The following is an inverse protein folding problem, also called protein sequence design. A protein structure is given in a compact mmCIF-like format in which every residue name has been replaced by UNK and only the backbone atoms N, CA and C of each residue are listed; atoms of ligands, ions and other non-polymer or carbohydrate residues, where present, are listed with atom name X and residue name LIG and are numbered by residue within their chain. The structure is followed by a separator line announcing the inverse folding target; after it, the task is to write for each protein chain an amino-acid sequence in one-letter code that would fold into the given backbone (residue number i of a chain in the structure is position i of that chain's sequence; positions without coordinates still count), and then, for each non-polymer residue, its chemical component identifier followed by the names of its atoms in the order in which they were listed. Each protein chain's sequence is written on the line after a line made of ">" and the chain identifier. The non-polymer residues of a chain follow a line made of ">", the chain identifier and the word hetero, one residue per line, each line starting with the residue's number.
data_IF_291139147113
#
_entry.id   IF_291139147113
#
_cell.length_a   1.000
_cell.length_b   1.000
_cell.length_c   1.000
_cell.angle_alpha   90.00
_cell.angle_beta   90.00
_cell.angle_gamma   90.00
#
_symmetry.space_group_name_H-M   'P 1'
#
loop_
_entity.id
_entity.type
_entity.pdbx_description
1 polymer ?
#
# COMPACT_ATOMS: atom_id res chain seq x y z
N UNK A 1 1.36 -17.30 16.88
CA UNK A 1 1.35 -16.19 16.04
C UNK A 1 0.25 -15.35 16.10
N UNK A 2 0.24 -14.17 16.33
CA UNK A 2 -0.59 -12.75 16.25
C UNK A 2 -1.13 -11.83 15.22
N UNK A 3 -2.25 -12.03 14.52
CA UNK A 3 -2.48 -11.12 13.26
C UNK A 3 -3.30 -10.14 13.96
N UNK A 4 -3.54 -8.91 13.12
CA UNK A 4 -4.30 -7.77 13.15
C UNK A 4 -4.76 -7.53 11.65
N UNK A 5 -5.94 -7.61 11.20
CA UNK A 5 -6.69 -7.12 10.30
C UNK A 5 -7.01 -5.54 10.32
N UNK A 6 -6.74 -4.95 9.75
CA UNK A 6 -7.67 -3.57 9.76
C UNK A 6 -8.35 -3.12 8.72
N UNK A 7 -9.58 -2.63 8.75
CA UNK A 7 -10.19 -2.21 7.66
C UNK A 7 -10.26 -0.41 7.73
N UNK A 8 -10.23 0.29 7.09
CA UNK A 8 -10.26 2.10 7.10
C UNK A 8 -11.61 2.27 6.12
N UNK A 9 -12.91 2.58 6.47
CA UNK A 9 -14.06 3.00 5.68
C UNK A 9 -14.07 4.57 6.13
N UNK A 10 -14.37 5.47 4.81
CA UNK A 10 -15.58 6.39 5.02
C UNK A 10 -16.64 6.66 4.46
N UNK A 11 -17.79 6.33 4.84
CA UNK A 11 -18.81 6.17 4.15
C UNK A 11 -19.52 4.71 3.42
N UNK A 12 -18.38 3.86 3.75
CA UNK A 12 -18.39 2.19 3.14
C UNK A 12 -19.79 1.52 3.75
N UNK A 13 -20.47 1.93 4.19
CA UNK A 13 -21.70 0.93 5.17
C UNK A 13 -22.27 -0.34 3.94
N UNK A 14 -22.30 -0.12 2.16
CA UNK A 14 -22.67 -1.28 1.96
C UNK A 14 -21.44 -2.28 1.83
N UNK A 15 -20.17 -1.91 2.08
CA UNK A 15 -18.98 -2.91 1.95
C UNK A 15 -18.89 -3.86 2.72
N UNK A 16 -19.22 -3.01 4.44
CA UNK A 16 -18.64 -3.52 5.49
C UNK A 16 -19.23 -5.22 5.96
N UNK A 17 -20.51 -5.25 5.57
CA UNK A 17 -21.23 -6.33 6.13
C UNK A 17 -20.08 -7.84 5.64
N UNK A 18 -19.80 -7.68 3.75
CA UNK A 18 -19.08 -8.68 3.08
C UNK A 18 -17.68 -8.84 3.46
N UNK A 19 -16.97 -7.51 3.52
CA UNK A 19 -15.96 -7.61 3.89
C UNK A 19 -15.41 -8.43 5.48
N UNK A 20 -15.90 -7.46 6.34
CA UNK A 20 -16.10 -8.06 7.83
C UNK A 20 -16.55 -9.67 7.94
N UNK A 21 -17.96 -10.18 6.90
CA UNK A 21 -17.80 -12.11 7.53
C UNK A 21 -16.29 -12.21 6.96
N UNK A 22 -16.51 -11.87 6.15
CA UNK A 22 -15.16 -13.33 5.14
C UNK A 22 -14.01 -13.29 5.87
N UNK A 23 -13.61 -11.70 6.67
CA UNK A 23 -12.45 -11.65 7.32
C UNK A 23 -12.30 -12.50 9.22
N UNK A 24 -13.88 -12.55 9.52
CA UNK A 24 -14.33 -12.95 10.69
C UNK A 24 -14.04 -15.21 10.07
N UNK A 25 -14.75 -14.97 9.16
CA UNK A 25 -14.71 -16.28 8.91
C UNK A 25 -13.59 -16.95 8.38
N UNK A 26 -12.13 -16.53 8.26
CA UNK A 26 -10.90 -17.13 7.92
C UNK A 26 -10.29 -18.24 9.11
N UNK A 27 -10.30 -19.22 8.39
CA UNK A 27 -9.56 -20.59 8.66
C UNK A 27 -8.24 -20.25 9.35
N UNK A 28 -8.10 -20.33 10.20
CA UNK A 28 -6.29 -19.65 11.25
C UNK A 28 -6.37 -20.32 12.32
N UNK A 29 -5.62 -21.78 11.79
CA UNK A 29 -5.37 -22.49 12.80
C UNK A 29 -4.24 -22.36 13.62
N UNK A 30 -3.95 -21.71 14.71
CA UNK A 30 -2.88 -21.92 15.47
C UNK A 30 -2.54 -20.21 15.16
N UNK A 31 -3.11 -19.09 14.53
CA UNK A 31 -3.19 -17.66 14.23
C UNK A 31 -4.55 -16.78 15.29
N UNK A 32 -3.86 -16.21 16.36
CA UNK A 32 -4.33 -15.22 17.04
C UNK A 32 -4.86 -14.02 16.41
N UNK A 33 -6.02 -14.31 15.15
CA UNK A 33 -6.52 -13.01 14.84
C UNK A 33 -7.43 -12.18 15.03
N UNK A 34 -7.10 -11.04 14.83
CA UNK A 34 -8.02 -9.80 15.66
C UNK A 34 -8.75 -8.78 14.28
N UNK A 35 -9.61 -8.40 14.58
CA UNK A 35 -10.15 -7.89 13.37
C UNK A 35 -10.71 -6.17 13.88
N UNK A 36 -9.85 -5.04 12.94
CA UNK A 36 -10.08 -3.84 13.48
C UNK A 36 -10.63 -3.09 12.47
N UNK A 37 -12.04 -2.37 12.97
CA UNK A 37 -12.48 -1.50 11.64
C UNK A 37 -12.04 0.23 12.12
N UNK A 38 -11.49 0.74 11.44
CA UNK A 38 -11.22 2.16 11.96
C UNK A 38 -12.16 3.06 10.98
N UNK A 39 -12.93 3.68 11.97
CA UNK A 39 -14.00 4.73 10.87
C UNK A 39 -13.46 6.06 10.97
N UNK A 40 -13.22 6.35 9.30
CA UNK A 40 -12.77 7.59 9.22
C UNK A 40 -13.75 8.90 8.81
N UNK A 41 -14.20 9.21 10.02
CA UNK A 41 -15.54 10.06 9.84
C UNK A 41 -16.58 9.88 9.42
N UNK A 42 -17.28 9.08 9.26
CA UNK A 42 -18.41 8.35 8.63
C UNK A 42 -19.63 9.13 9.12
N UNK A 43 -20.65 9.65 8.00
CA UNK A 43 -21.98 9.64 8.30
C UNK A 43 -23.48 8.71 7.84
N UNK A 44 -22.77 7.60 7.29
CA UNK A 44 -23.91 6.99 6.99
C UNK A 44 -24.48 5.46 7.62
N UNK A 45 -24.23 6.00 9.20
CA UNK A 45 -24.06 5.10 10.29
C UNK A 45 -22.79 3.66 10.17
N UNK A 46 -21.92 3.89 9.60
CA UNK A 46 -20.46 2.71 8.98
C UNK A 46 -20.66 2.32 10.42
N UNK A 47 -20.17 2.81 11.58
CA UNK A 47 -19.49 2.60 12.87
C UNK A 47 -20.78 1.92 13.92
N UNK A 48 -22.03 2.46 14.23
CA UNK A 48 -22.85 2.16 14.22
C UNK A 48 -23.30 0.24 14.36
N UNK A 49 -23.63 0.03 12.83
CA UNK A 49 -23.83 -0.83 11.65
C UNK A 49 -22.52 -2.07 12.53
N UNK A 50 -21.19 -1.88 12.23
CA UNK A 50 -20.60 -2.43 12.54
C UNK A 50 -20.41 -2.93 14.50
N UNK A 51 -20.35 -1.88 14.88
CA UNK A 51 -20.66 -2.34 16.70
C UNK A 51 -21.88 -2.98 17.14
N UNK A 52 -22.67 -3.29 15.85
CA UNK A 52 -24.32 -4.00 16.29
C UNK A 52 -24.49 -5.37 15.71
N UNK A 53 -23.54 -5.36 14.37
CA UNK A 53 -23.47 -6.83 13.44
C UNK A 53 -22.43 -7.33 13.99
N UNK A 54 -21.26 -6.91 14.55
CA UNK A 54 -19.72 -6.99 14.15
C UNK A 54 -19.27 -7.12 15.75
N UNK A 55 -19.31 -7.65 16.82
CA UNK A 55 -19.46 -7.47 18.19
C UNK A 55 -17.88 -7.93 18.43
N UNK A 56 -17.23 -8.72 17.78
CA UNK A 56 -16.24 -9.27 17.78
C UNK A 56 -14.58 -8.25 17.06
N UNK A 57 -15.84 -7.33 16.48
CA UNK A 57 -14.39 -6.35 15.50
C UNK A 57 -14.74 -5.47 16.21
N UNK A 58 -12.86 -4.83 16.65
CA UNK A 58 -12.78 -3.81 17.42
C UNK A 58 -12.65 -2.20 16.85
N UNK A 59 -13.63 -1.51 17.36
CA UNK A 59 -14.01 -0.04 16.35
C UNK A 59 -12.89 1.10 16.84
N UNK A 60 -12.37 1.77 16.09
CA UNK A 60 -11.80 2.79 16.52
C UNK A 60 -12.78 3.87 15.57
N UNK A 61 -13.31 4.95 16.28
CA UNK A 61 -13.53 6.30 15.47
C UNK A 61 -13.07 7.44 15.59
N UNK A 62 -12.61 7.71 14.05
CA UNK A 62 -12.03 9.23 14.02
C UNK A 62 -13.12 10.47 14.55
N UNK A 63 -12.52 11.66 14.94
CA UNK A 63 -13.42 12.70 14.95
C UNK A 63 -13.45 13.71 13.70
N UNK A 64 -12.81 13.29 12.43
CA UNK A 64 -12.34 14.10 11.25
C UNK A 64 -11.90 13.00 10.21
N UNK A 65 -11.99 12.89 8.73
CA UNK A 65 -11.65 12.36 7.90
C UNK A 65 -10.15 13.04 8.15
N UNK A 66 -9.42 11.96 8.63
CA UNK A 66 -7.80 12.19 8.60
C UNK A 66 -6.79 11.46 6.95
N UNK A 67 -7.49 11.00 6.54
CA UNK A 67 -7.04 10.63 5.36
C UNK A 67 -6.67 8.59 4.93
N UNK A 68 -6.39 8.45 4.41
CA UNK A 68 -6.27 7.18 4.47
C UNK A 68 -5.01 6.53 5.12
N UNK A 69 -3.78 7.24 4.88
CA UNK A 69 -2.66 7.01 5.46
C UNK A 69 -2.62 7.14 6.79
N UNK A 70 -3.21 8.48 7.59
CA UNK A 70 -3.49 8.51 8.86
C UNK A 70 -4.54 7.43 9.66
N UNK A 71 -5.41 7.14 8.90
CA UNK A 71 -6.86 6.18 9.34
C UNK A 71 -5.60 4.88 9.50
N UNK A 72 -5.33 4.67 8.73
CA UNK A 72 -4.24 2.96 9.04
C UNK A 72 -3.28 3.34 9.94
N UNK A 73 -2.31 4.20 10.03
CA UNK A 73 -1.40 4.47 10.71
C UNK A 73 -2.40 4.52 12.10
N UNK A 74 -3.53 4.86 12.47
CA UNK A 74 -4.00 4.38 14.20
C UNK A 74 -4.48 3.45 14.46
N UNK A 75 -5.18 2.46 13.04
CA UNK A 75 -5.01 0.82 13.70
C UNK A 75 -3.66 0.62 13.54
N UNK A 76 -2.98 0.84 12.94
CA UNK A 76 -1.47 0.06 12.88
C UNK A 76 -0.81 0.11 14.20
N UNK A 77 -1.11 1.49 14.86
CA UNK A 77 -0.44 2.08 16.06
C UNK A 77 -1.36 0.46 17.07
N UNK A 78 -2.82 0.80 17.24
CA UNK A 78 -3.27 -0.23 18.45
C UNK A 78 -3.14 -1.93 18.13
N UNK A 79 -2.52 -1.84 16.84
CA UNK A 79 -2.96 -3.67 16.94
C UNK A 79 -0.41 -3.78 17.26
N UNK A 80 0.01 -2.27 16.24
CA UNK A 80 1.36 -2.62 17.25
C UNK A 80 1.95 -2.65 18.47
N UNK A 81 0.71 -2.26 19.17
CA UNK A 81 0.56 -1.79 21.18
C UNK A 81 0.23 -3.17 21.71
N UNK A 82 -0.64 -3.89 20.67
CA UNK A 82 -1.26 -5.12 20.84
C UNK A 82 -0.07 -6.27 21.13
N UNK A 83 0.96 -5.79 20.65
CA UNK A 83 1.83 -6.58 19.83
C UNK A 83 1.99 -7.92 19.29
N UNK A 84 1.42 -7.54 18.09
CA UNK A 84 1.22 -8.15 16.69
C UNK A 84 2.15 -9.12 15.93
N UNK A 85 2.76 -9.69 14.89
CA UNK A 85 3.41 -9.98 14.63
C UNK A 85 3.84 -9.52 13.05
N UNK A 86 2.24 -9.52 12.96
CA UNK A 86 1.70 -9.15 11.03
C UNK A 86 0.29 -8.59 11.47
N UNK A 87 0.74 -7.35 10.53
CA UNK A 87 -0.66 -6.42 10.32
C UNK A 87 -0.77 -6.87 9.03
N UNK A 88 -2.18 -7.13 8.88
CA UNK A 88 -3.05 -6.95 6.98
C UNK A 88 -3.72 -6.02 6.78
N UNK A 89 -4.02 -5.15 6.26
CA UNK A 89 -4.73 -3.70 5.19
C UNK A 89 -5.54 -4.37 4.61
N UNK A 90 -6.85 -4.10 4.71
CA UNK A 90 -7.74 -4.23 3.56
C UNK A 90 -9.02 -3.64 3.57
N UNK A 91 -8.71 -3.26 1.95
CA UNK A 91 -9.87 -2.10 1.98
C UNK A 91 -11.29 -2.33 2.20
N UNK A 92 -12.38 -2.02 2.44
CA UNK A 92 -13.44 -2.37 3.21
C UNK A 92 -14.67 -2.97 1.94
N UNK A 93 -14.22 -2.24 0.51
CA UNK A 93 -14.83 -2.83 -1.12
C UNK A 93 -14.01 -4.25 -1.67
N UNK A 94 -13.73 -5.31 -0.54
CA UNK A 94 -12.96 -6.49 -0.54
C UNK A 94 -13.73 -7.73 -0.18
N UNK A 95 -13.52 -8.93 -0.47
CA UNK A 95 -13.94 -10.19 0.15
C UNK A 95 -12.61 -11.31 -0.04
N UNK A 96 -12.55 -11.76 1.16
CA UNK A 96 -10.81 -12.31 1.47
C UNK A 96 -11.81 -13.81 1.83
N UNK A 97 -11.05 -15.24 1.03
CA UNK A 97 -11.03 -16.24 0.65
C UNK A 97 -10.43 -16.91 2.03
N UNK A 98 -11.37 -17.90 3.12
CA UNK A 98 -11.09 -18.56 4.54
C UNK A 98 -9.41 -18.66 4.88
N UNK A 99 -8.62 -19.32 3.55
CA UNK A 99 -7.36 -19.57 3.52
C UNK A 99 -6.59 -18.23 3.58
N UNK A 100 -7.10 -17.10 3.34
CA UNK A 100 -5.96 -16.08 2.62
C UNK A 100 -4.74 -15.35 4.03
N UNK A 101 -5.31 -15.39 5.04
CA UNK A 101 -4.86 -14.95 6.30
C UNK A 101 -3.91 -15.86 6.60
N UNK A 102 -3.60 -17.29 6.87
CA UNK A 102 -3.36 -18.05 6.90
C UNK A 102 -2.31 -18.76 5.75
N UNK A 103 -2.57 -18.51 4.65
CA UNK A 103 -1.30 -18.23 3.44
C UNK A 103 -0.38 -17.27 3.47
N UNK A 104 -0.87 -16.26 3.59
CA UNK A 104 0.11 -14.95 3.88
C UNK A 104 1.27 -15.25 5.07
N UNK A 105 0.55 -15.63 6.04
CA UNK A 105 1.06 -15.42 7.29
C UNK A 105 2.38 -16.99 7.67
N UNK A 106 1.63 -18.03 6.71
CA UNK A 106 2.91 -19.24 6.49
C UNK A 106 3.87 -18.99 5.85
N UNK A 107 3.77 -18.28 4.96
CA UNK A 107 4.80 -17.73 3.39
C UNK A 107 5.61 -16.71 4.71
N UNK A 108 5.43 -16.17 4.95
CA UNK A 108 5.88 -14.97 6.21
C UNK A 108 6.79 -15.79 6.90
N UNK A 109 6.28 -16.29 7.63
CA UNK A 109 7.08 -17.23 8.50
C UNK A 109 8.19 -18.46 8.01
N UNK A 110 7.70 -18.83 6.66
CA UNK A 110 8.99 -19.50 5.94
C UNK A 110 9.85 -18.97 5.13
N UNK A 111 9.57 -17.46 4.35
CA UNK A 111 10.44 -16.46 4.02
C UNK A 111 10.88 -15.38 4.68
N UNK A 112 11.28 -15.69 5.53
CA UNK A 112 11.68 -14.56 7.19
C UNK A 112 12.42 -13.20 6.39
N UNK A 113 12.79 -13.19 5.19
CA UNK A 113 13.56 -12.13 4.19
C UNK A 113 12.48 -10.83 3.75
N UNK A 114 11.20 -11.73 3.51
CA UNK A 114 10.19 -10.88 3.19
C UNK A 114 9.50 -9.61 4.38
N UNK A 115 9.20 -8.73 3.82
CA UNK A 115 8.64 -7.34 5.08
C UNK A 115 7.21 -6.89 4.70
N UNK A 116 6.82 -7.52 3.09
CA UNK A 116 5.68 -7.26 2.84
C UNK A 116 5.51 -7.91 1.49
N UNK A 117 4.01 -8.70 1.82
CA UNK A 117 3.54 -9.28 0.58
C UNK A 117 2.06 -8.90 0.75
N UNK A 118 1.92 -9.22 -1.28
CA UNK A 118 0.11 -9.07 -0.99
C UNK A 118 -0.59 -10.48 -1.93
N UNK A 119 -1.58 -10.56 -1.83
CA UNK A 119 -2.30 -11.34 -2.77
C UNK A 119 -2.59 -11.28 -4.22
N UNK A 120 -2.58 -11.96 -5.10
CA UNK A 120 -3.17 -11.08 -6.29
C UNK A 120 -4.57 -10.65 -6.01
N UNK A 121 -4.93 -9.88 -7.05
CA UNK A 121 -6.36 -8.89 -7.06
C UNK A 121 -7.05 -8.95 -8.10
N UNK A 122 -8.17 -9.82 -7.77
CA UNK A 122 -9.53 -10.22 -8.57
C UNK A 122 -10.85 -9.42 -8.74
N UNK A 123 -11.14 -9.34 -9.87
CA UNK A 123 -12.60 -8.76 -9.81
C UNK A 123 -13.65 -8.87 -9.11
N UNK A 124 -14.46 -7.78 -8.24
CA UNK A 124 -15.32 -8.09 -7.13
C UNK A 124 -16.33 -9.05 -8.07
N UNK A 125 -16.96 -10.21 -7.54
CA UNK A 125 -18.47 -10.79 -7.95
C UNK A 125 -19.29 -10.10 -6.88
N UNK A 126 -20.44 -9.41 -7.48
CA UNK A 126 -21.26 -8.64 -6.42
C UNK A 126 -22.34 -9.69 -6.83
N UNK A 127 -22.37 -11.03 -7.00
CA UNK A 127 -23.45 -12.26 -6.65
C UNK A 127 -23.32 -12.87 -5.60
N UNK A 128 -22.16 -12.95 -4.59
CA UNK A 128 -21.90 -13.17 -3.28
C UNK A 128 -21.17 -14.69 -3.41
N UNK A 129 -20.30 -14.75 -4.57
CA UNK A 129 -19.58 -15.50 -4.89
C UNK A 129 -18.20 -14.97 -3.84
N UNK A 130 -17.33 -16.30 -3.47
CA UNK A 130 -16.31 -16.00 -2.96
C UNK A 130 -15.06 -16.82 -3.76
N UNK A 131 -15.54 -17.07 -5.21
CA UNK A 131 -14.75 -17.49 -5.82
C UNK A 131 -14.17 -16.79 -6.93
N UNK A 132 -12.89 -16.53 -7.11
CA UNK A 132 -11.94 -15.76 -7.72
C UNK A 132 -12.01 -15.56 -8.97
N UNK A 133 -12.82 -14.29 -9.61
CA UNK A 133 -13.11 -14.12 -10.86
C UNK A 133 -11.58 -13.94 -12.09
N UNK A 134 -12.18 -12.69 -12.96
CA UNK A 134 -10.81 -12.10 -13.69
C UNK A 134 -10.03 -11.63 -12.91
N UNK A 135 -8.63 -11.42 -13.24
CA UNK A 135 -7.90 -10.18 -12.33
C UNK A 135 -8.14 -8.71 -12.79
N UNK A 136 -8.36 -8.16 -11.65
CA UNK A 136 -8.48 -6.98 -11.71
C UNK A 136 -7.46 -6.22 -12.75
N UNK A 137 -7.69 -4.95 -12.96
CA UNK A 137 -6.57 -3.66 -13.68
C UNK A 137 -5.04 -3.77 -12.94
N UNK A 138 -5.01 -3.75 -11.42
CA UNK A 138 -3.91 -3.84 -10.55
C UNK A 138 -3.01 -4.99 -10.75
N UNK A 139 -3.86 -6.10 -11.02
CA UNK A 139 -2.77 -7.37 -10.88
C UNK A 139 -2.35 -7.65 -12.22
N UNK A 140 -3.48 -7.87 -13.59
CA UNK A 140 -3.08 -7.54 -14.78
C UNK A 140 -1.77 -6.47 -15.06
N UNK A 141 -2.05 -5.28 -14.76
CA UNK A 141 -0.70 -4.31 -14.47
C UNK A 141 0.71 -4.81 -14.13
N UNK A 142 0.53 -5.57 -12.29
CA UNK A 142 1.45 -6.20 -11.76
C UNK A 142 2.18 -7.24 -12.61
N UNK A 143 1.35 -8.38 -13.37
CA UNK A 143 1.90 -9.58 -14.08
C UNK A 143 2.47 -9.26 -15.60
N UNK A 144 1.79 -7.96 -15.80
CA UNK A 144 2.45 -7.88 -17.56
C UNK A 144 3.98 -7.35 -17.72
N UNK A 145 3.66 -5.69 -16.22
CA UNK A 145 5.10 -5.32 -16.34
C UNK A 145 6.43 -6.11 -15.43
N UNK A 146 5.73 -7.16 -14.62
CA UNK A 146 6.71 -7.93 -14.12
C UNK A 146 7.74 -6.87 -12.84
N UNK A 147 9.02 -7.27 -12.35
CA UNK A 147 9.66 -6.82 -11.01
C UNK A 147 10.15 -5.59 -11.66
N UNK A 148 9.86 -4.99 -12.85
CA UNK A 148 11.05 -4.33 -13.12
C UNK A 148 10.23 -2.85 -13.37
N UNK A 149 8.95 -2.44 -13.06
CA UNK A 149 8.40 -1.69 -13.30
C UNK A 149 7.00 -1.40 -12.90
N UNK A 150 7.46 -0.37 -11.53
CA UNK A 150 6.11 -0.61 -10.58
C UNK A 150 5.33 1.32 -11.12
N UNK A 151 5.57 1.67 -12.22
CA UNK A 151 4.38 2.33 -12.90
C UNK A 151 4.87 2.77 -14.32
N UNK A 152 3.88 2.48 -15.21
CA UNK A 152 4.29 2.30 -16.31
C UNK A 152 5.08 3.20 -17.37
N UNK A 153 6.36 2.71 -17.35
CA UNK A 153 7.75 2.49 -18.74
C UNK A 153 8.57 3.59 -17.65
N UNK A 154 8.53 4.64 -16.50
CA UNK A 154 9.46 5.11 -16.57
C UNK A 154 9.99 5.17 -14.78
N UNK A 155 9.85 4.03 -14.59
CA UNK A 155 10.10 3.99 -13.03
C UNK A 155 11.33 3.10 -13.10
N UNK A 156 12.76 3.33 -12.43
CA UNK A 156 14.19 2.61 -12.62
C UNK A 156 13.61 1.57 -11.47
N UNK A 157 13.62 0.14 -11.75
CA UNK A 157 13.90 -0.91 -10.95
C UNK A 157 14.37 -0.77 -10.12
N UNK A 158 14.42 -0.74 -9.01
CA UNK A 158 15.30 -0.90 -7.46
C UNK A 158 15.05 -2.56 -7.81
N UNK A 159 16.41 -2.78 -7.89
CA UNK A 159 16.52 -4.53 -7.78
C UNK A 159 16.54 -4.88 -6.92
N UNK A 160 16.01 -5.83 -6.71
CA UNK A 160 15.61 -7.10 -6.02
C UNK A 160 17.01 -6.75 -4.76
N UNK A 161 17.30 -7.18 -3.59
CA UNK A 161 18.47 -6.95 -2.89
C UNK A 161 19.27 -8.60 -3.86
N UNK A 162 19.72 -8.63 -4.95
CA UNK A 162 20.53 -9.36 -5.27
C UNK A 162 21.33 -10.36 -4.29
N UNK A 163 20.75 -11.68 -4.60
CA UNK A 163 21.49 -12.57 -3.57
C UNK A 163 21.20 -12.60 -1.85
N UNK A 164 19.75 -13.10 -2.05
CA UNK A 164 19.05 -13.98 -0.53
C UNK A 164 19.92 -14.87 -0.65
N UNK A 165 19.99 -15.29 1.04
CA UNK A 165 20.94 -16.79 1.09
C UNK A 165 19.80 -17.64 1.14
N UNK A 166 18.11 -17.16 0.73
CA UNK A 166 17.24 -18.02 0.76
C UNK A 166 16.41 -18.48 -0.47
N UNK A 167 16.95 -17.89 -1.80
CA UNK A 167 17.05 -17.89 -3.10
C UNK A 167 15.50 -17.06 -3.24
N UNK A 168 15.07 -17.31 -4.15
CA UNK A 168 13.24 -17.16 -5.07
C UNK A 168 12.70 -17.86 -4.02
N UNK A 169 11.71 -17.37 -3.69
CA UNK A 169 9.95 -18.33 -3.01
C UNK A 169 9.69 -18.42 -4.14
N UNK A 170 9.37 -19.91 -4.22
CA UNK A 170 8.14 -20.03 -5.64
C UNK A 170 6.92 -19.70 -5.44
N UNK A 171 6.63 -19.39 -6.63
CA UNK A 171 4.96 -18.77 -7.02
C UNK A 171 5.10 -17.21 -6.64
N UNK A 172 6.01 -16.49 -6.48
CA UNK A 172 5.99 -15.21 -6.35
C UNK A 172 6.64 -13.88 -7.03
N UNK A 173 6.25 -12.58 -7.46
CA UNK A 173 6.54 -11.63 -7.95
C UNK A 173 6.96 -10.94 -7.42
N UNK A 174 8.34 -10.39 -7.28
CA UNK A 174 9.16 -9.68 -6.47
C UNK A 174 8.69 -8.41 -7.67
N UNK A 175 7.79 -7.39 -6.77
CA UNK A 175 7.53 -6.10 -7.31
C UNK A 175 8.05 -4.76 -6.64
N UNK A 176 7.97 -3.98 -7.18
CA UNK A 176 7.92 -2.79 -6.59
C UNK A 176 7.77 -1.88 -5.67
N UNK A 177 6.01 -2.60 -5.15
CA UNK A 177 5.24 -1.78 -4.24
C UNK A 177 4.23 -3.17 -4.03
N UNK A 178 3.10 -3.63 -2.88
CA UNK A 178 1.96 -3.99 -3.19
C UNK A 178 0.75 -3.10 -2.71
N UNK A 179 0.23 -3.13 -3.04
CA UNK A 179 -1.35 -2.07 -3.04
C UNK A 179 -1.78 -2.11 -2.29
N UNK A 180 -2.52 -1.12 -1.78
CA UNK A 180 -3.13 -1.06 -0.07
C UNK A 180 -4.37 -1.91 0.17
N UNK A 181 -5.26 -2.45 -0.96
CA UNK A 181 -6.06 -2.57 -0.67
C UNK A 181 -6.19 -3.81 -0.69
N UNK A 182 -5.07 -4.78 -0.63
CA UNK A 182 -4.66 -6.00 0.47
C UNK A 182 -2.76 -6.34 0.48
N UNK A 183 -2.94 -5.68 1.75
CA UNK A 183 -1.28 -5.11 2.09
C UNK A 183 -1.01 -5.93 3.84
N UNK A 184 -0.17 -7.14 3.32
CA UNK A 184 0.28 -8.04 4.02
C UNK A 184 1.87 -7.63 4.85
N UNK A 185 2.23 -7.30 6.17
CA UNK A 185 3.03 -6.60 6.77
C UNK A 185 3.83 -6.82 7.78
N UNK A 186 4.81 -7.23 7.90
CA UNK A 186 5.90 -7.80 9.64
C UNK A 186 5.72 -6.82 10.24
N UNK A 187 5.17 -6.88 11.16
CA UNK A 187 5.26 -5.66 12.63
C UNK A 187 6.76 -5.15 13.16
N UNK A 188 7.58 -6.11 12.46
CA UNK A 188 8.90 -5.48 12.64
C UNK A 188 9.57 -4.68 11.78
N UNK A 189 9.09 -5.17 10.34
CA UNK A 189 9.60 -4.01 9.70
C UNK A 189 9.11 -2.35 9.71
N UNK A 190 7.52 -2.45 9.96
CA UNK A 190 6.81 -1.15 10.78
C UNK A 190 7.42 -0.61 11.87
N UNK A 191 8.17 -1.32 13.17
CA UNK A 191 8.51 -0.64 13.87
C UNK A 191 9.62 -0.39 13.42
N UNK A 192 10.61 -0.93 12.54
CA UNK A 192 11.95 -0.50 11.93
C UNK A 192 12.01 0.75 10.51
N UNK A 193 10.97 1.02 10.05
CA UNK A 193 10.91 1.69 8.82
C UNK A 193 9.89 2.58 8.97
N UNK A 194 9.20 2.64 9.86
CA UNK A 194 7.73 3.64 10.86
C UNK A 194 6.51 3.66 9.88
N UNK A 195 5.50 3.27 9.74
CA UNK A 195 4.47 3.60 9.40
C UNK A 195 3.89 4.38 8.01
N UNK A 196 2.95 4.42 7.40
CA UNK A 196 2.42 5.70 6.46
C UNK A 196 3.52 6.34 6.22
N UNK A 197 3.70 7.18 5.11
CA UNK A 197 4.30 8.85 5.39
C UNK A 197 2.60 9.60 5.43
N UNK A 198 2.34 10.01 6.57
CA UNK A 198 0.91 11.21 6.46
C UNK A 198 1.01 12.35 5.57
N UNK A 199 1.92 12.68 5.22
CA UNK A 199 2.47 13.55 3.99
C UNK A 199 1.30 13.23 2.63
N UNK A 200 1.18 12.13 2.41
CA UNK A 200 0.64 11.29 0.98
C UNK A 200 -1.19 11.62 1.27
N UNK A 201 -1.41 11.34 2.81
CA UNK A 201 -2.71 11.42 2.93
C UNK A 201 -3.62 10.15 2.38
N UNK A 202 -3.48 9.95 1.04
CA UNK A 202 -4.05 8.99 -0.24
C UNK A 202 -3.03 9.07 -1.11
N UNK A 203 -3.11 7.74 -1.76
CA UNK A 203 -2.00 7.49 -3.09
C UNK A 203 -0.96 7.62 -2.14
N UNK A 204 -0.05 6.58 -2.50
CA UNK A 204 1.37 6.23 -2.83
C UNK A 204 1.88 6.20 -1.39
N UNK A 205 1.20 6.09 0.00
CA UNK A 205 1.36 5.59 0.78
C UNK A 205 2.32 4.19 1.48
N UNK A 206 1.63 3.26 0.64
CA UNK A 206 1.76 2.17 0.81
C UNK A 206 3.12 1.78 -0.39
N UNK A 207 2.91 2.56 -1.43
CA UNK A 207 4.12 2.50 -2.61
C UNK A 207 5.68 3.21 -1.87
N UNK A 208 5.51 4.08 -1.06
CA UNK A 208 6.60 4.70 -0.38
C UNK A 208 6.97 3.53 0.81
N UNK A 209 6.09 3.22 1.39
CA UNK A 209 6.67 2.10 2.84
C UNK A 209 7.36 0.74 2.14
N UNK A 210 7.21 0.15 0.81
CA UNK A 210 7.56 -0.61 -0.07
C UNK A 210 9.18 -0.21 -0.11
N UNK A 211 9.40 1.11 -0.27
CA UNK A 211 10.39 1.87 -1.07
C UNK A 211 11.02 1.34 -0.05
N UNK A 212 10.79 2.46 1.19
CA UNK A 212 11.51 2.27 2.74
C UNK A 212 11.98 0.53 3.33
N UNK A 213 11.21 -0.05 3.17
CA UNK A 213 11.31 -1.58 3.45
C UNK A 213 11.94 -1.86 2.24
N UNK A 214 12.38 -2.17 1.22
CA UNK A 214 13.69 -2.36 0.33
C UNK A 214 15.16 -1.34 0.87
N UNK A 215 14.81 -0.20 0.95
CA UNK A 215 16.00 0.43 1.17
C UNK A 215 16.44 -0.33 3.13
N UNK A 216 15.75 -0.63 3.63
CA UNK A 216 16.50 -1.49 4.97
C UNK A 216 16.39 -3.14 4.40
N UNK A 217 16.80 -3.43 3.81
CA UNK A 217 16.86 -4.85 3.18
C UNK A 217 16.10 -5.68 2.89
N UNK A 218 14.27 -5.33 3.21
CA UNK A 218 13.27 -6.57 3.25
C UNK A 218 13.01 -6.43 1.78
N UNK A 219 12.63 -7.56 1.36
CA UNK A 219 12.08 -8.21 -0.10
C UNK A 219 10.07 -7.56 0.15
N UNK A 220 9.78 -7.38 -1.27
CA UNK A 220 8.45 -7.50 -1.48
C UNK A 220 7.94 -7.83 -2.61
N UNK A 221 7.08 -8.71 -2.39
CA UNK A 221 6.30 -9.48 -3.37
C UNK A 221 4.74 -9.83 -3.52
N UNK A 222 4.22 -10.06 -4.59
CA UNK A 222 2.85 -10.81 -4.79
C UNK A 222 2.91 -11.99 -4.74
N UNK A 223 1.95 -12.94 -4.13
CA UNK A 223 2.10 -13.69 -4.03
C UNK A 223 1.20 -14.47 -5.02
N UNK A 224 1.98 -15.56 -6.05
CA UNK A 224 0.64 -15.65 -7.54
C UNK A 224 -0.69 -16.75 -7.04
N UNK A 225 -0.78 -17.60 -5.84
CA UNK A 225 -1.35 -18.86 -6.03
C UNK A 225 -2.22 -18.48 -4.62
N UNK A 226 -2.41 -16.91 -4.16
CA UNK A 226 -3.28 -16.62 -3.32
C UNK A 226 -3.92 -15.58 -3.91
N UNK A 227 -5.29 -15.19 -3.51
CA UNK A 227 -6.01 -14.30 -4.06
C UNK A 227 -7.37 -13.53 -3.15
N UNK A 228 -7.45 -12.09 -3.46
CA UNK A 228 -8.84 -11.49 -2.59
C UNK A 228 -9.30 -11.09 -4.01
N UNK A 229 -10.67 -10.55 -3.60
CA UNK A 229 -11.89 -10.28 -4.84
C UNK A 229 -12.07 -8.60 -4.21
N UNK A 230 -11.64 -7.58 -4.94
CA UNK A 230 -11.75 -6.19 -5.04
C UNK A 230 -12.47 -5.68 -6.09
N UNK A 231 -13.12 -4.84 -5.39
CA UNK A 231 -14.67 -4.35 -6.18
C UNK A 231 -13.57 -2.90 -6.79
N UNK A 232 -12.99 -2.09 -6.24
CA UNK A 232 -11.60 -0.97 -6.59
C UNK A 232 -12.72 0.09 -7.43
N UNK A 233 -13.42 0.24 -7.64
CA UNK A 233 -14.63 1.64 -8.22
C UNK A 233 -15.07 2.32 -7.25
N UNK A 234 -14.86 2.61 -6.16
CA UNK A 234 -15.19 3.04 -4.93
C UNK A 234 -14.67 4.18 -4.75
N UNK A 235 -15.59 5.10 -4.32
CA UNK A 235 -15.09 6.59 -3.93
C UNK A 235 -14.81 7.44 -5.16
N UNK A 236 -13.37 7.83 -5.14
CA UNK A 236 -12.56 9.12 -5.93
C UNK A 236 -12.18 9.02 -7.47
N UNK A 237 -12.88 7.31 -7.89
CA UNK A 237 -12.43 7.84 -9.20
C UNK A 237 -12.62 8.77 -10.02
N UNK A 238 -11.64 9.24 -11.01
CA UNK A 238 -12.10 10.00 -12.27
C UNK A 238 -12.23 11.67 -11.58
N UNK A 239 -12.14 11.50 -9.91
CA UNK A 239 -12.19 13.03 -9.49
C UNK A 239 -11.34 14.23 -9.54
N UNK A 240 -12.01 15.41 -9.40
CA UNK A 240 -10.12 16.25 -9.52
C UNK A 240 -9.34 15.92 -8.52
N UNK A 241 -10.19 16.04 -7.06
CA UNK A 241 -9.06 15.33 -5.48
C UNK A 241 -8.40 14.54 -5.78
N UNK A 242 -8.86 12.70 -6.27
CA UNK A 242 -8.03 12.27 -6.90
C UNK A 242 -6.83 12.83 -7.91
N UNK A 243 -6.81 13.02 -9.06
CA UNK A 243 -5.77 13.82 -9.92
C UNK A 243 -4.91 14.93 -8.76
N UNK A 244 -5.28 15.53 -8.23
CA UNK A 244 -4.64 17.06 -7.14
C UNK A 244 -3.37 15.41 -6.46
N UNK A 245 -4.20 14.58 -5.83
CA UNK A 245 -3.71 13.91 -5.09
C UNK A 245 -2.47 13.04 -5.55
N UNK A 246 -2.65 12.68 -6.67
CA UNK A 246 -2.09 11.22 -7.23
C UNK A 246 -0.74 12.30 -8.01
N UNK A 247 -1.07 13.75 -8.82
CA UNK A 247 0.30 14.67 -9.30
C UNK A 247 0.91 14.79 -7.75
N UNK A 248 0.41 15.51 -6.93
CA UNK A 248 1.69 15.95 -5.71
C UNK A 248 2.53 14.97 -4.83
N UNK A 249 2.17 13.89 -4.87
CA UNK A 249 1.88 12.52 -4.15
C UNK A 249 3.03 12.06 -5.11
N UNK A 250 2.98 11.93 -6.23
CA UNK A 250 4.11 11.61 -7.43
C UNK A 250 5.57 12.41 -7.66
N UNK A 251 5.35 13.28 -7.35
CA UNK A 251 6.35 14.41 -7.26
C UNK A 251 7.22 14.34 -5.59
N UNK A 252 6.18 14.09 -4.94
CA UNK A 252 6.60 14.24 -3.43
C UNK A 252 7.64 12.91 -3.34
N UNK A 253 6.80 11.65 -4.13
CA UNK A 253 7.76 10.64 -3.97
C UNK A 253 9.34 10.58 -4.37
N UNK A 254 9.17 11.07 -5.74
CA UNK A 254 10.26 11.40 -6.63
C UNK A 254 11.61 12.17 -5.78
N UNK A 255 10.99 13.41 -5.42
CA UNK A 255 11.73 14.19 -4.75
C UNK A 255 12.46 13.87 -3.08
N UNK A 256 11.42 12.29 -2.30
CA UNK A 256 12.21 12.14 -1.11
C UNK A 256 13.08 10.75 -1.74
N UNK A 257 13.02 10.16 -2.83
CA UNK A 257 13.69 9.31 -3.09
C UNK A 257 15.51 9.26 -3.24
N UNK A 258 16.34 8.28 -2.65
CA UNK A 258 17.54 8.97 -2.61
C UNK A 258 18.01 8.30 -3.56
N UNK A 259 18.21 7.08 -4.13
CA UNK A 259 18.40 6.57 -5.11
C UNK A 259 18.98 7.44 -6.43
N UNK A 260 17.86 7.82 -7.10
CA UNK A 260 18.15 8.90 -7.83
C UNK A 260 18.94 10.11 -8.04
N UNK A 261 19.49 10.10 -9.33
CA UNK A 261 20.75 10.98 -9.58
C UNK A 261 19.75 12.27 -10.00
N UNK A 262 20.52 13.51 -9.61
CA UNK A 262 19.50 14.80 -10.20
C UNK A 262 18.98 14.80 -11.86
N UNK A 263 19.91 14.53 -12.36
CA UNK A 263 19.43 14.84 -13.79
C UNK A 263 18.69 13.85 -14.26
N UNK A 264 18.72 12.28 -14.16
CA UNK A 264 17.36 11.62 -14.11
C UNK A 264 16.47 12.22 -13.61
N UNK A 265 16.42 12.44 -11.72
CA UNK A 265 14.87 13.12 -12.17
C UNK A 265 14.56 14.00 -12.14
N UNK A 266 15.65 14.94 -13.15
CA UNK A 266 14.69 16.46 -13.47
C UNK A 266 14.54 16.06 -14.75
N UNK A 267 14.86 15.18 -15.40
CA UNK A 267 14.08 14.62 -17.12
C UNK A 267 12.66 13.98 -16.80
N UNK A 268 12.40 13.09 -15.83
CA UNK A 268 11.39 12.45 -15.21
C UNK A 268 10.24 13.70 -15.01
N UNK A 269 10.97 14.51 -14.02
CA UNK A 269 9.41 15.25 -13.20
C UNK A 269 9.30 16.40 -14.72
N UNK A 270 10.32 16.68 -15.48
CA UNK A 270 9.97 17.79 -16.72
C UNK A 270 9.03 16.51 -17.72
N UNK A 271 8.88 15.27 -17.88
CA UNK A 271 7.83 15.16 -18.56
C UNK A 271 6.98 14.96 -17.93
N UNK A 272 7.00 14.71 -16.75
CA UNK A 272 5.34 14.35 -16.31
C UNK A 272 4.85 15.64 -15.88
N UNK A 273 5.41 17.47 -15.86
CA UNK A 273 5.02 18.09 -16.10
C UNK A 273 4.28 18.78 -17.41
N UNK A 274 5.19 18.41 -18.20
CA UNK A 274 4.80 18.50 -19.68
C UNK A 274 3.22 17.74 -20.21
N UNK A 275 3.02 16.47 -19.52
CA UNK A 275 2.05 15.55 -19.63
C UNK A 275 0.63 15.85 -18.63
N UNK A 276 1.39 16.47 -17.49
CA UNK A 276 0.17 17.24 -16.24
C UNK A 276 -0.38 18.42 -17.34
N UNK A 277 0.76 19.50 -17.74
CA UNK A 277 -0.23 20.19 -18.55
C UNK A 277 -0.98 19.99 -19.34
N UNK A 278 -0.69 19.07 -20.12
CA UNK A 278 -1.30 18.80 -21.23
C UNK A 278 -3.04 18.07 -20.93
N UNK A 279 -3.02 17.84 -19.75
CA UNK A 279 -4.35 16.94 -19.07
C UNK A 279 -4.24 15.53 -19.66
N UNK A 280 -3.19 14.75 -19.63
CA UNK A 280 -2.93 13.80 -19.86
C UNK A 280 -1.98 13.01 -18.70
N UNK A 281 -2.16 13.60 -17.32
CA UNK A 281 -0.85 12.86 -16.39
C UNK A 281 -1.78 12.57 -15.45
N UNK A 282 -1.10 11.84 -14.36
CA UNK A 282 -1.63 10.78 -13.84
C UNK A 282 -3.00 10.81 -12.89
N UNK A 283 -3.66 10.07 -13.02
CA UNK A 283 -5.43 9.99 -12.63
C UNK A 283 -6.22 10.75 -13.28
N UNK A 284 -5.63 10.14 -14.84
CA UNK A 284 -7.07 10.33 -15.86
C UNK A 284 -6.26 11.46 -17.03
N UNK A 285 -6.99 11.39 -17.73
CA UNK A 285 -7.17 12.57 -19.04
C UNK A 285 -7.71 13.58 -18.21
N UNK A 286 -7.94 15.24 -18.60
CA UNK A 286 -8.37 16.26 -18.61
C UNK A 286 -8.68 17.13 -19.28
N UNK A 287 -9.45 18.58 -19.42
CA UNK A 287 -9.04 19.35 -20.42
C UNK A 287 -7.89 20.11 -19.95
N UNK A 288 -7.40 20.64 -20.96
CA UNK A 288 -5.71 21.71 -20.97
C UNK A 288 -5.94 22.28 -19.28
N UNK A 289 -7.01 23.30 -19.46
CA UNK A 289 -6.98 24.74 -18.50
C UNK A 289 -7.57 23.85 -16.70
N UNK A 290 -7.98 22.13 -17.03
CA UNK A 290 -8.15 22.10 -15.46
C UNK A 290 -7.00 20.94 -14.82
N UNK A 291 -5.71 20.75 -16.16
CA UNK A 291 -4.85 20.02 -15.80
C UNK A 291 -3.94 21.43 -15.81
N UNK A 292 -3.65 22.42 -16.02
CA UNK A 292 -2.47 23.43 -15.24
C UNK A 292 -3.01 24.09 -14.23
N UNK A 293 -4.42 24.21 -13.71
CA UNK A 293 -4.71 24.46 -12.66
C UNK A 293 -4.13 23.36 -11.14
N UNK A 294 -4.83 22.09 -11.88
CA UNK A 294 -4.65 21.01 -10.76
C UNK A 294 -3.05 20.62 -10.94
N UNK A 295 -2.52 21.11 -11.90
CA UNK A 295 -0.55 21.19 -12.00
C UNK A 295 -0.02 22.27 -10.49
N UNK A 296 -0.74 23.21 -11.23
CA UNK A 296 -0.24 24.44 -10.18
C UNK A 296 -0.35 24.33 -8.80
N UNK A 297 -1.32 23.90 -8.59
CA UNK A 297 -2.04 23.24 -7.72
C UNK A 297 -0.56 22.45 -6.42
N UNK A 298 -0.63 21.38 -7.26
CA UNK A 298 0.58 20.18 -6.89
C UNK A 298 2.15 20.98 -6.72
N UNK A 299 2.51 22.03 -7.32
CA UNK A 299 3.29 22.74 -7.26
C UNK A 299 3.36 23.31 -6.46
N UNK A 300 2.43 24.61 -6.41
CA UNK A 300 2.43 25.35 -5.09
C UNK A 300 2.40 24.63 -3.73
N UNK A 301 2.43 23.29 -3.52
CA UNK A 301 1.70 22.82 -2.04
C UNK A 301 3.32 21.65 -2.39
N UNK A 302 4.17 21.92 -3.24
CA UNK A 302 5.25 20.99 -2.85
C UNK A 302 6.70 22.16 -2.53
N UNK A 303 6.66 23.07 -3.15
CA UNK A 303 6.97 24.37 -3.00
C UNK A 303 6.90 24.72 -1.08
N UNK A 304 5.69 25.06 -0.89
CA UNK A 304 5.50 25.07 0.83
C UNK A 304 6.34 23.76 1.30
N UNK A 305 6.53 22.86 1.02
CA UNK A 305 6.78 22.08 2.02
C UNK A 305 8.15 21.64 1.22
N UNK A 306 8.94 22.39 0.53
CA UNK A 306 10.46 21.78 0.61
C UNK A 306 11.45 21.86 1.45
N UNK A 307 11.12 22.47 2.62
CA UNK A 307 12.00 22.00 4.05
C UNK A 307 11.46 20.66 4.54
N UNK A 308 10.34 20.15 4.09
CA UNK A 308 9.73 18.53 4.72
C UNK A 308 10.41 17.88 4.38
N UNK A 309 10.48 17.52 2.62
CA UNK A 309 10.56 17.07 1.05
C UNK A 309 12.53 16.93 2.05
N UNK A 310 13.30 17.85 2.55
CA UNK A 310 14.73 17.43 2.85
C UNK A 310 14.55 16.99 3.89
N UNK A 311 13.83 17.34 4.82
CA UNK A 311 14.31 16.48 6.07
C UNK A 311 13.96 14.99 6.00
N UNK A 312 12.51 14.65 4.78
CA UNK A 312 12.30 13.24 4.56
C UNK A 312 13.54 12.71 4.06
N UNK A 313 14.37 13.27 3.03
CA UNK A 313 15.01 12.60 1.98
C UNK A 313 16.09 12.65 3.22
N UNK A 314 16.81 13.18 4.51
CA UNK A 314 17.78 12.95 5.27
C UNK A 314 17.68 11.74 6.00
N UNK A 315 16.21 11.86 6.43
CA UNK A 315 16.05 10.46 7.20
C UNK A 315 15.70 8.88 6.44
N UNK A 316 15.55 9.48 4.99
CA UNK A 316 15.53 7.71 4.23
C UNK A 316 17.44 7.88 4.15
N UNK A 317 18.11 8.57 4.16
CA UNK A 317 19.97 8.14 3.87
C UNK A 317 19.97 7.33 4.85
N UNK A 318 19.27 7.40 6.31
CA UNK A 318 19.46 6.68 7.64
C UNK A 318 18.67 5.24 7.73
N UNK A 319 18.04 5.06 6.71
CA UNK A 319 17.61 3.66 6.45
C UNK A 319 18.87 2.13 5.99
N UNK A 320 19.25 2.29 6.63
CA UNK A 320 20.32 0.79 6.04
C UNK A 320 19.63 -0.16 6.62
N UNK A 321 20.28 -1.53 6.49
CA UNK A 321 19.95 -2.69 6.70
C UNK A 321 20.36 -2.84 8.76
N UNK A 322 19.13 -3.30 9.45
CA UNK A 322 19.60 -2.91 10.72
C UNK A 322 19.50 -4.10 11.56
N UNK A 323 19.97 -4.44 12.57
CA UNK A 323 20.28 -5.38 13.20
C UNK A 323 18.83 -6.08 12.93
N UNK A 324 18.49 -7.33 12.73
CA UNK A 324 17.26 -8.02 12.40
C UNK A 324 16.74 -7.45 10.97
N UNK A 325 16.78 -6.79 10.02
CA UNK A 325 16.71 -7.26 8.91
C UNK A 325 17.68 -8.07 7.92
N UNK A 326 17.37 -9.05 6.65
CA UNK A 326 18.32 -9.19 6.09
C UNK A 326 19.57 -8.17 5.43
N UNK A 327 20.49 -8.97 6.13
CA UNK A 327 21.98 -8.81 5.23
C UNK A 327 21.73 -8.15 4.18
N UNK A 328 22.09 -7.08 3.90
CA UNK A 328 22.30 -5.94 2.30
C UNK A 328 23.38 -7.22 2.22
N UNK A 329 23.35 -7.91 0.44
CA UNK A 329 24.18 -8.65 -0.34
C UNK A 329 25.62 -6.92 -0.49
N UNK A 330 26.43 -7.57 0.00
CA UNK A 330 28.04 -6.87 -0.53
C UNK A 330 27.72 -6.32 -2.19
N UNK A 331 27.71 -5.58 -2.46
CA UNK A 331 27.50 -4.94 -4.07
C UNK A 331 29.43 -5.58 -4.52
N UNK A 332 28.65 -6.78 -4.92
CA UNK A 332 30.04 -7.41 -6.10
C UNK A 332 30.66 -6.37 -6.44
N UNK A 333 32.46 -6.27 -6.29
CA UNK A 333 32.88 -5.38 -7.01
C UNK A 333 32.96 -6.06 -8.51
N UNK A 334 32.43 -6.12 -9.54
CA UNK A 334 32.71 -6.23 -10.66
C UNK A 334 33.57 -5.25 -11.21
N UNK A 335 35.14 -6.22 -11.17
CA UNK A 335 36.34 -6.07 -12.24
C UNK A 335 35.48 -6.16 -14.18
#
# INVERSE_FOLDING_TARGET
>A
MRVATITVGTNERRWLEPCLSTLLDSDTPGIDLTVWYVDNDSHDGSTAFVEDRFPDVRVIQNRSNVGFACANNIGMRAALDDGVNYVFLVNPDTQTPKSLVRELAEFMESWTDYGVVGPMQYEYDESGSTALGAYNDWSKTALRWGEQHAFAGDWPSHPSPAGSPFGRAPNTLEHAYVQGAAFFVRATLLRTVGLFDKVFHTYYEETDLCRRARWAGWRVALLLDVGIQHFGGGGTTGSSYRRIQMRRNRYYYLLTDIDWRPLPMLRLAARWLKDDLRGRGVGGVTTWWRGTWETTEAVCWLVRRARLIRARRRAHRQLGPQAGGPARPQAGSAR
#
